data_IF_458145520644
#
_entry.id   IF_458145520644
#
_cell.length_a   1.000
_cell.length_b   1.000
_cell.length_c   1.000
_cell.angle_alpha   90.00
_cell.angle_beta   90.00
_cell.angle_gamma   90.00
#
_symmetry.space_group_name_H-M   'P 1'
#
loop_
_entity.id
_entity.type
_entity.pdbx_description
1 polymer ?
#
# COMPACT_ATOMS: atom_id res chain seq x y z
N UNK A 1 -40.09 -16.81 -11.58
CA UNK A 1 -38.96 -15.92 -12.24
C UNK A 1 -38.42 -15.54 -10.93
N UNK A 2 -37.90 -17.28 -10.22
CA UNK A 2 -36.78 -17.52 -9.31
C UNK A 2 -35.29 -17.55 -10.02
N UNK A 3 -34.19 -17.25 -9.09
CA UNK A 3 -32.98 -17.71 -9.07
C UNK A 3 -31.84 -17.23 -10.16
N UNK A 4 -31.68 -15.51 -9.58
CA UNK A 4 -30.04 -15.07 -10.17
C UNK A 4 -29.32 -14.40 -8.45
N UNK A 5 -29.49 -15.69 -7.50
CA UNK A 5 -28.86 -14.76 -5.90
C UNK A 5 -27.93 -15.78 -5.49
N UNK A 6 -27.31 -16.93 -6.42
CA UNK A 6 -26.66 -18.04 -5.72
C UNK A 6 -25.39 -17.93 -6.46
N UNK A 7 -24.66 -16.94 -6.89
CA UNK A 7 -23.40 -16.70 -7.36
C UNK A 7 -22.39 -16.47 -5.85
N UNK A 8 -22.64 -15.08 -5.27
CA UNK A 8 -21.46 -15.16 -3.54
C UNK A 8 -21.60 -15.64 -2.83
N UNK A 9 -20.77 -17.10 -3.30
CA UNK A 9 -19.88 -17.47 -2.07
C UNK A 9 -19.79 -16.82 -0.81
N UNK A 10 -20.08 -17.51 0.42
CA UNK A 10 -19.63 -16.34 1.47
C UNK A 10 -18.33 -16.04 1.82
N UNK A 11 -17.53 -14.80 2.18
CA UNK A 11 -16.31 -14.49 2.15
C UNK A 11 -15.44 -15.10 2.75
N UNK A 12 -16.33 -16.03 3.44
CA UNK A 12 -15.49 -16.96 4.60
C UNK A 12 -15.34 -17.95 3.66
N UNK A 13 -16.13 -18.64 2.77
CA UNK A 13 -16.07 -19.83 2.54
C UNK A 13 -14.11 -19.56 1.32
N UNK A 14 -13.75 -18.26 1.20
CA UNK A 14 -12.61 -18.15 0.17
C UNK A 14 -11.61 -18.44 1.65
N UNK A 15 -11.90 -18.37 2.41
CA UNK A 15 -11.18 -17.82 3.92
C UNK A 15 -10.45 -19.38 3.92
N UNK A 16 -10.84 -20.86 3.68
CA UNK A 16 -10.65 -22.59 3.30
C UNK A 16 -9.48 -22.55 2.46
N UNK A 17 -9.17 -21.45 1.97
CA UNK A 17 -7.82 -22.05 0.66
C UNK A 17 -6.51 -21.06 1.19
N UNK A 18 -6.39 -20.38 2.38
CA UNK A 18 -5.57 -19.50 3.30
C UNK A 18 -4.69 -20.29 3.81
N UNK A 19 -3.35 -20.05 4.06
CA UNK A 19 -2.90 -20.99 5.68
C UNK A 19 -3.25 -20.67 6.46
N UNK A 20 -3.09 -20.82 7.91
CA UNK A 20 -3.64 -20.76 9.12
C UNK A 20 -2.65 -19.10 9.61
N UNK A 21 -1.48 -18.89 8.83
CA UNK A 21 -1.06 -17.73 8.98
C UNK A 21 -1.81 -16.56 8.29
N UNK A 22 -1.98 -16.69 7.05
CA UNK A 22 -2.41 -15.71 6.43
C UNK A 22 -4.08 -15.75 6.58
N UNK A 23 -5.15 -16.48 7.03
CA UNK A 23 -6.46 -16.65 7.78
C UNK A 23 -6.11 -15.39 8.70
N UNK A 24 -4.70 -15.66 9.41
CA UNK A 24 -4.95 -14.53 10.92
C UNK A 24 -4.44 -13.09 10.31
N UNK A 25 -3.73 -13.00 9.50
CA UNK A 25 -3.00 -11.86 9.04
C UNK A 25 -4.29 -11.11 8.17
N UNK A 26 -4.90 -11.84 7.30
CA UNK A 26 -6.42 -11.44 7.14
C UNK A 26 -7.58 -11.07 8.14
N UNK A 27 -7.70 -11.88 9.19
CA UNK A 27 -8.60 -11.56 10.40
C UNK A 27 -7.98 -10.23 10.95
N UNK A 28 -6.49 -9.68 11.15
CA UNK A 28 -6.59 -8.86 11.97
C UNK A 28 -6.22 -7.48 11.19
N UNK A 29 -6.15 -7.51 9.97
CA UNK A 29 -6.57 -6.69 8.81
C UNK A 29 -7.73 -5.98 8.77
N UNK A 30 -8.64 -7.00 8.80
CA UNK A 30 -9.78 -6.86 8.80
C UNK A 30 -10.34 -6.16 10.05
N UNK A 31 -10.06 -6.47 10.96
CA UNK A 31 -10.47 -6.00 12.35
C UNK A 31 -9.80 -4.42 12.87
N UNK A 32 -8.74 -4.50 11.94
CA UNK A 32 -7.69 -3.08 12.16
C UNK A 32 -8.91 -2.23 11.25
N UNK A 33 -9.57 -2.65 9.93
CA UNK A 33 -10.13 -1.64 9.06
C UNK A 33 -11.49 -0.95 9.60
N UNK A 34 -11.68 -2.10 10.49
CA UNK A 34 -13.17 -1.77 11.40
C UNK A 34 -14.48 -3.02 10.81
N UNK A 35 -13.75 -3.89 10.74
CA UNK A 35 -14.17 -5.16 9.97
C UNK A 35 -14.57 -6.07 11.98
N UNK A 36 -16.08 -6.54 11.95
CA UNK A 36 -16.34 -7.24 13.14
C UNK A 36 -16.25 -8.28 12.52
N UNK A 37 -15.19 -9.37 13.06
CA UNK A 37 -15.04 -10.98 12.57
C UNK A 37 -16.16 -11.47 14.00
N UNK A 38 -17.18 -11.47 13.77
CA UNK A 38 -17.89 -12.04 14.58
C UNK A 38 -18.56 -13.34 13.85
N UNK A 39 -18.25 -14.58 14.68
CA UNK A 39 -18.84 -16.19 14.19
C UNK A 39 -20.15 -16.19 14.80
N UNK A 40 -20.98 -16.02 13.40
CA UNK A 40 -22.03 -16.57 13.43
C UNK A 40 -22.83 -14.95 13.13
N UNK A 41 -24.22 -15.52 11.11
CA UNK A 41 -23.45 -14.29 10.72
C UNK A 41 -25.02 -13.27 11.08
N UNK A 42 -24.38 -11.77 10.84
CA UNK A 42 -25.47 -10.88 10.94
C UNK A 42 -24.66 -10.18 9.44
N UNK A 43 -26.17 -9.50 8.34
CA UNK A 43 -25.46 -9.20 7.21
C UNK A 43 -24.21 -8.28 7.03
N UNK A 44 -23.73 -7.89 6.01
CA UNK A 44 -22.58 -7.04 5.78
C UNK A 44 -22.67 -5.67 6.39
N UNK A 45 -23.81 -5.06 6.95
CA UNK A 45 -23.99 -3.76 7.48
C UNK A 45 -23.73 -3.91 8.83
N UNK A 46 -24.11 -4.87 9.54
CA UNK A 46 -23.89 -5.59 11.03
C UNK A 46 -22.55 -5.67 11.08
N UNK A 47 -21.88 -5.96 10.39
CA UNK A 47 -20.38 -6.42 10.79
C UNK A 47 -19.25 -5.35 10.20
N UNK A 48 -19.66 -4.24 9.89
CA UNK A 48 -18.81 -3.30 9.40
C UNK A 48 -19.15 -1.88 10.62
N UNK A 49 -18.34 -2.07 11.75
CA UNK A 49 -18.45 -1.13 12.90
C UNK A 49 -17.65 0.34 12.36
N UNK A 50 -17.39 0.95 11.44
CA UNK A 50 -16.38 2.10 11.29
C UNK A 50 -16.89 1.89 9.56
N UNK A 51 -17.85 2.49 8.79
CA UNK A 51 -18.10 2.18 7.51
C UNK A 51 -16.74 3.32 6.69
N UNK A 52 -16.56 3.99 7.40
CA UNK A 52 -15.72 5.07 6.74
C UNK A 52 -13.89 4.75 6.46
N UNK A 53 -14.01 3.71 7.55
CA UNK A 53 -12.43 3.40 7.95
C UNK A 53 -12.33 1.97 7.21
N UNK A 54 -13.68 1.21 6.72
CA UNK A 54 -13.86 0.04 5.71
C UNK A 54 -13.56 0.47 4.53
N UNK A 55 -14.18 1.49 3.82
CA UNK A 55 -14.23 2.03 2.83
C UNK A 55 -12.07 2.48 2.78
N UNK A 56 -11.56 3.16 3.26
CA UNK A 56 -10.42 3.64 3.42
C UNK A 56 -9.43 2.41 3.46
N UNK A 57 -9.79 1.10 3.54
CA UNK A 57 -9.25 -0.15 3.59
C UNK A 57 -9.12 -0.64 2.74
N UNK A 58 -10.64 -0.93 2.00
CA UNK A 58 -10.87 -0.94 0.54
C UNK A 58 -10.03 -0.46 -0.41
N UNK A 59 -10.05 1.24 -0.13
CA UNK A 59 -9.58 1.88 -1.26
C UNK A 59 -7.87 1.75 -1.10
N UNK A 60 -7.09 1.15 -0.40
CA UNK A 60 -6.27 0.99 0.05
C UNK A 60 -5.32 -0.67 -0.67
N UNK A 61 -6.26 -1.13 -0.27
CA UNK A 61 -6.07 -2.90 -1.09
C UNK A 61 -6.51 -2.98 -2.70
N UNK A 62 -7.68 -1.80 -2.97
CA UNK A 62 -7.55 -1.61 -4.23
C UNK A 62 -6.70 -0.95 -5.10
N UNK A 63 -5.59 -0.29 -4.47
CA UNK A 63 -4.57 0.30 -4.90
C UNK A 63 -3.64 -0.15 -5.13
N UNK A 64 -3.33 -1.27 -4.00
CA UNK A 64 -2.21 -2.26 -4.19
C UNK A 64 -2.49 -3.43 -5.06
N UNK A 65 -3.69 -3.63 -5.03
CA UNK A 65 -3.75 -4.40 -6.54
C UNK A 65 -3.73 -4.27 -8.07
N UNK A 66 -3.79 -2.65 -7.82
CA UNK A 66 -3.77 -2.39 -9.48
C UNK A 66 -2.63 -1.79 -9.37
N UNK A 67 -1.54 -2.11 -8.71
CA UNK A 67 0.13 -1.51 -8.94
C UNK A 67 0.21 -3.17 -10.12
N UNK A 68 1.33 -2.54 -11.04
CA UNK A 68 2.34 -3.36 -11.36
C UNK A 68 2.84 -4.74 -10.82
N UNK A 69 2.79 -5.71 -11.73
CA UNK A 69 3.30 -6.85 -11.77
C UNK A 69 4.75 -6.67 -10.58
N UNK A 70 5.06 -7.35 -9.59
CA UNK A 70 6.30 -6.94 -8.90
C UNK A 70 6.05 -5.77 -7.71
N UNK A 71 5.59 -4.86 -7.76
CA UNK A 71 5.30 -3.98 -7.02
C UNK A 71 4.78 -4.03 -5.73
N UNK A 72 3.89 -4.96 -5.66
CA UNK A 72 3.66 -5.80 -4.43
C UNK A 72 4.67 -6.35 -3.81
N UNK A 73 5.65 -6.98 -3.88
CA UNK A 73 6.83 -7.26 -3.90
C UNK A 73 8.10 -6.42 -2.95
N UNK A 74 7.70 -5.03 -4.18
CA UNK A 74 9.26 -4.28 -3.67
C UNK A 74 8.53 -3.47 -2.23
N UNK A 75 7.01 -3.35 -2.85
CA UNK A 75 6.28 -2.48 -0.89
C UNK A 75 6.93 -3.47 -0.21
N UNK A 76 6.66 -4.99 -0.06
CA UNK A 76 6.59 -5.87 0.90
C UNK A 76 8.06 -5.65 1.63
N UNK A 77 8.85 -5.49 0.64
CA UNK A 77 10.54 -5.30 0.98
C UNK A 77 11.16 -3.86 1.73
N UNK A 78 10.00 -2.94 1.09
CA UNK A 78 10.18 -1.69 1.68
C UNK A 78 9.76 -1.92 2.76
N UNK A 79 8.40 -2.09 3.53
CA UNK A 79 7.93 -2.52 4.49
C UNK A 79 8.92 -3.18 5.96
N UNK A 80 9.22 -4.08 5.05
CA UNK A 80 10.37 -4.67 6.10
C UNK A 80 11.92 -4.53 6.27
N UNK A 81 12.31 -3.41 5.63
CA UNK A 81 13.39 -2.43 5.61
C UNK A 81 13.07 -1.15 6.61
N UNK A 82 11.81 -0.65 6.72
CA UNK A 82 11.12 0.07 7.30
C UNK A 82 11.37 1.74 6.43
N UNK A 83 11.26 1.49 5.61
CA UNK A 83 11.83 2.44 4.73
C UNK A 83 10.47 3.58 3.85
N UNK A 84 9.16 3.11 4.10
CA UNK A 84 7.92 3.71 3.81
C UNK A 84 7.77 5.29 3.94
N UNK A 85 8.22 5.10 5.15
CA UNK A 85 7.91 7.11 5.84
C UNK A 85 9.12 7.64 5.00
N UNK A 86 10.29 7.70 4.37
CA UNK A 86 11.03 7.79 3.57
C UNK A 86 10.53 7.94 2.13
N UNK A 87 9.64 6.96 2.07
CA UNK A 87 9.48 7.06 0.47
C UNK A 87 7.76 8.27 0.11
N UNK A 88 7.20 8.16 1.30
CA UNK A 88 6.18 9.31 1.27
C UNK A 88 6.74 10.62 1.50
N UNK A 89 7.68 10.74 1.67
CA UNK A 89 8.66 12.19 2.11
C UNK A 89 8.95 11.99 0.83
N UNK A 90 9.66 11.42 -0.15
CA UNK A 90 10.26 11.60 -1.41
C UNK A 90 8.41 12.09 -2.36
N UNK A 91 7.46 11.23 -2.46
CA UNK A 91 6.11 11.82 -2.59
C UNK A 91 5.85 12.97 -2.65
N UNK A 92 5.65 14.05 -1.55
CA UNK A 92 5.46 15.11 -1.19
C UNK A 92 5.95 15.97 -1.55
N UNK A 93 7.68 15.89 -2.36
CA UNK A 93 8.29 16.63 -2.55
C UNK A 93 7.94 16.52 -4.30
N UNK A 94 7.62 16.13 -5.18
CA UNK A 94 6.78 15.60 -6.03
C UNK A 94 6.26 17.30 -6.45
N UNK A 95 5.73 17.73 -5.86
CA UNK A 95 4.58 18.93 -5.96
C UNK A 95 5.62 20.22 -5.90
N UNK A 96 6.68 19.78 -5.50
CA UNK A 96 7.86 20.77 -6.11
C UNK A 96 9.10 20.71 -7.38
N UNK A 97 10.11 20.21 -7.22
CA UNK A 97 11.72 19.85 -8.08
C UNK A 97 11.26 18.39 -8.25
N UNK A 98 10.86 17.75 -7.42
CA UNK A 98 11.27 16.54 -6.75
C UNK A 98 12.51 16.14 -6.42
N UNK A 99 13.19 17.33 -5.86
CA UNK A 99 14.79 16.68 -5.66
C UNK A 99 14.66 17.29 -3.80
N UNK A 100 15.47 15.96 -3.53
CA UNK A 100 15.42 15.96 -1.82
C UNK A 100 16.96 15.39 -1.50
N UNK A 101 16.80 16.28 -0.26
CA UNK A 101 18.08 16.25 0.34
C UNK A 101 18.41 14.95 1.01
N UNK A 102 19.57 14.53 1.16
CA UNK A 102 19.67 12.79 1.41
C UNK A 102 20.53 13.35 2.67
N UNK A 103 20.80 14.22 3.04
CA UNK A 103 21.19 14.96 4.64
C UNK A 103 19.47 14.91 5.89
N UNK A 104 18.64 15.18 5.07
CA UNK A 104 17.64 14.86 5.70
C UNK A 104 17.51 13.67 6.48
N UNK A 105 17.43 13.79 7.55
CA UNK A 105 17.20 12.30 8.66
C UNK A 105 16.36 11.52 8.02
N UNK A 106 15.10 12.37 7.52
CA UNK A 106 13.65 11.25 7.20
C UNK A 106 14.49 10.40 5.65
N UNK A 107 15.65 10.69 5.17
CA UNK A 107 16.15 10.15 3.88
C UNK A 107 17.33 9.59 4.14
N UNK A 108 17.78 9.43 5.37
CA UNK A 108 18.67 8.48 5.68
C UNK A 108 19.02 7.02 5.30
N UNK A 109 17.87 6.06 5.40
CA UNK A 109 17.88 5.01 4.74
C UNK A 109 18.21 4.83 3.25
N UNK A 110 17.95 5.81 2.38
CA UNK A 110 18.30 6.14 1.16
C UNK A 110 19.81 5.92 0.79
N UNK A 111 20.63 6.76 2.06
CA UNK A 111 21.90 6.37 1.60
C UNK A 111 22.43 5.31 1.81
N UNK A 112 21.95 4.45 2.29
CA UNK A 112 22.48 2.74 1.91
C UNK A 112 21.93 2.32 -0.07
N UNK A 113 23.22 1.95 -0.72
CA UNK A 113 22.90 1.43 -2.04
C UNK A 113 21.40 0.65 -2.19
N UNK A 114 21.94 -1.01 -1.61
CA UNK A 114 20.67 -1.76 -1.43
C UNK A 114 19.78 -1.11 -1.41
N UNK A 115 19.15 -1.07 -0.40
CA UNK A 115 18.09 -0.22 -0.25
C UNK A 115 16.75 1.36 -1.33
N UNK A 116 18.26 2.10 -1.84
CA UNK A 116 18.04 3.23 -3.27
C UNK A 116 17.57 1.61 -4.14
N UNK A 117 18.48 0.92 -4.33
CA UNK A 117 17.96 0.32 -5.87
C UNK A 117 17.01 -0.38 -5.82
N UNK A 118 16.41 -1.19 -4.57
CA UNK A 118 14.77 -1.26 -3.80
C UNK A 118 13.68 -0.25 -4.35
N UNK A 119 13.92 0.52 -3.62
CA UNK A 119 13.31 2.14 -3.94
C UNK A 119 12.79 2.46 -5.61
N UNK A 120 14.51 2.78 -6.29
CA UNK A 120 14.34 2.96 -7.21
C UNK A 120 13.30 1.73 -8.63
N UNK A 121 14.01 0.72 -7.97
CA UNK A 121 12.90 -0.58 -8.73
C UNK A 121 11.23 -0.21 -8.43
N UNK A 122 11.21 0.48 -7.64
CA UNK A 122 9.85 0.72 -7.06
C UNK A 122 9.12 1.76 -8.03
N UNK A 123 9.52 2.76 -7.65
CA UNK A 123 9.55 4.01 -8.46
C UNK A 123 9.17 3.39 -9.78
N UNK A 124 10.45 2.90 -10.27
CA UNK A 124 9.89 2.66 -12.17
C UNK A 124 9.19 1.65 -12.24
N UNK A 125 8.53 0.99 -11.52
CA UNK A 125 6.93 0.16 -11.65
C UNK A 125 5.79 0.82 -11.70
N UNK A 126 6.09 2.49 -11.14
CA UNK A 126 4.80 3.41 -10.86
C UNK A 126 5.66 4.77 -11.80
N UNK A 127 6.22 3.96 -13.01
CA UNK A 127 6.57 4.72 -14.31
C UNK A 127 7.31 6.43 -13.96
N UNK A 128 7.74 6.06 -12.36
CA UNK A 128 8.88 7.23 -12.02
C UNK A 128 10.47 6.88 -12.23
N UNK A 129 11.17 8.13 -12.59
CA UNK A 129 12.34 7.69 -12.33
C UNK A 129 13.39 8.43 -10.77
N UNK A 130 13.74 7.15 -9.88
CA UNK A 130 14.62 8.05 -8.58
C UNK A 130 15.90 7.99 -9.38
N UNK A 131 16.35 9.48 -9.83
CA UNK A 131 17.75 9.68 -9.75
C UNK A 131 18.40 9.99 -8.65
N UNK A 132 20.24 8.84 -8.17
CA UNK A 132 21.10 9.53 -7.42
C UNK A 132 21.77 10.80 -7.87
N UNK A 133 21.68 11.96 -7.08
CA UNK A 133 22.53 12.61 -7.45
C UNK A 133 24.42 12.54 -6.20
N UNK A 134 25.41 13.65 -6.23
CA UNK A 134 25.64 13.22 -5.10
C UNK A 134 25.65 13.69 -3.61
N UNK A 135 24.36 14.58 -3.16
CA UNK A 135 23.99 14.77 -2.00
C UNK A 135 22.53 14.39 -2.07
N UNK A 136 22.31 14.54 -3.09
CA UNK A 136 20.75 14.53 -2.86
C UNK A 136 19.68 13.30 -3.92
N UNK A 137 18.45 13.17 -3.74
CA UNK A 137 17.85 12.77 -4.75
C UNK A 137 16.96 13.11 -5.23
N UNK A 138 16.65 12.77 -6.64
CA UNK A 138 15.39 13.05 -7.48
C UNK A 138 14.35 12.62 -8.18
N UNK A 139 12.60 12.43 -7.79
CA UNK A 139 12.20 11.81 -8.40
C UNK A 139 11.26 12.70 -9.72
N UNK A 140 11.84 12.18 -10.98
CA UNK A 140 11.79 12.36 -12.36
C UNK A 140 10.18 11.68 -12.74
N UNK A 141 9.26 12.23 -13.19
CA UNK A 141 7.97 11.52 -13.40
C UNK A 141 7.83 11.93 -14.81
N UNK A 142 7.36 10.98 -15.51
CA UNK A 142 6.89 11.53 -16.96
C UNK A 142 5.91 12.46 -17.93
N UNK A 143 6.31 13.05 -18.31
CA UNK A 143 5.26 13.94 -18.76
C UNK A 143 4.08 13.75 -19.55
N UNK A 144 3.96 12.45 -19.76
CA UNK A 144 2.54 11.67 -19.91
C UNK A 144 1.49 11.25 -18.81
N UNK A 145 -0.01 11.47 -18.99
CA UNK A 145 -0.57 11.36 -17.84
C UNK A 145 -0.58 10.01 -17.17
N UNK A 146 0.29 9.41 -16.39
CA UNK A 146 -0.09 8.45 -15.41
C UNK A 146 -0.77 8.23 -14.15
N UNK A 147 -1.32 7.29 -13.93
CA UNK A 147 -1.91 6.94 -12.45
C UNK A 147 -1.73 5.96 -12.06
N UNK A 148 -0.56 5.18 -11.87
CA UNK A 148 0.53 4.71 -11.18
C UNK A 148 1.44 5.74 -9.99
N UNK A 149 1.60 7.07 -10.54
CA UNK A 149 2.19 7.62 -9.13
C UNK A 149 1.07 7.97 -8.24
N UNK A 150 -0.01 8.41 -8.73
CA UNK A 150 -1.16 8.34 -7.80
C UNK A 150 -1.09 7.16 -6.69
N UNK A 151 -1.48 5.90 -7.30
CA UNK A 151 -1.48 4.30 -7.04
C UNK A 151 -0.55 4.46 -5.60
N UNK A 152 0.82 4.80 -6.06
CA UNK A 152 1.61 4.46 -5.43
C UNK A 152 1.76 5.24 -4.15
N UNK A 153 1.16 6.24 -4.73
CA UNK A 153 1.20 7.40 -3.02
C UNK A 153 -0.11 7.31 -2.33
N UNK A 154 -1.21 6.46 -2.90
CA UNK A 154 -1.87 6.00 -1.80
C UNK A 154 -1.93 4.71 -1.21
N UNK A 155 -1.24 4.08 -1.92
CA UNK A 155 -0.43 2.53 -1.17
C UNK A 155 0.34 3.21 -0.40
N UNK A 156 1.30 3.85 -0.49
CA UNK A 156 2.21 3.94 0.71
C UNK A 156 1.95 4.94 1.80
N UNK A 157 0.72 6.28 1.87
CA UNK A 157 0.27 6.65 2.72
C UNK A 157 -0.91 5.63 3.56
N UNK A 158 -1.35 4.97 2.84
CA UNK A 158 -2.00 4.10 3.20
C UNK A 158 -1.20 2.61 4.58
N UNK A 159 0.00 2.61 3.44
CA UNK A 159 1.04 1.81 4.67
C UNK A 159 1.36 2.41 6.01
N UNK A 160 1.87 3.69 5.65
CA UNK A 160 2.18 4.28 6.73
C UNK A 160 1.14 5.02 8.08
N UNK A 161 -0.23 4.99 7.34
CA UNK A 161 -1.43 4.91 8.88
C UNK A 161 -1.30 4.12 9.47
N UNK A 162 -1.35 2.60 8.72
CA UNK A 162 -1.24 1.35 9.11
C UNK A 162 -0.48 1.40 10.48
N UNK A 163 0.82 1.95 10.25
CA UNK A 163 2.04 1.38 10.65
C UNK A 163 1.98 2.65 11.81
N UNK A 164 1.47 3.66 12.35
CA UNK A 164 1.09 4.59 13.36
C UNK A 164 -0.25 4.22 14.07
N UNK A 165 -0.80 2.89 14.03
CA UNK A 165 -1.64 2.51 14.69
C UNK A 165 -0.96 1.25 16.05
N UNK A 166 -0.10 1.11 15.60
CA UNK A 166 0.55 0.34 16.93
C UNK A 166 1.93 1.07 17.51
#
# INVERSE_FOLDING_TARGET
>A
CEDVVSGLSSPLATLGELKPSQQQDLTDFLCLVGYRVQGGCPGLEDAVSNQKLFSTGYFLVSALAEMPDNAAALLGACCKLQIIPSLCHLLRALSDDGISDLENPDLAPLKDMERFMIVQRLFASADMNLERLQSSVKVVTQKDPNIFPLILYISLNGLCALSRAH
#
